data_IF_517123448422
#
_entry.id   IF_517123448422
#
_cell.length_a   1.000
_cell.length_b   1.000
_cell.length_c   1.000
_cell.angle_alpha   90.00
_cell.angle_beta   90.00
_cell.angle_gamma   90.00
#
_symmetry.space_group_name_H-M   'P 1'
#
loop_
_entity.id
_entity.type
_entity.pdbx_description
1 polymer ?
#
# COMPACT_ATOMS: atom_id res chain seq x y z
N UNK A 1 12.16 16.38 9.87
CA UNK A 1 11.66 15.51 10.21
C UNK A 1 11.03 15.98 11.39
N UNK A 2 9.70 15.99 11.49
CA UNK A 2 9.33 15.44 12.68
C UNK A 2 9.47 14.27 13.41
N UNK A 3 10.21 14.10 15.13
CA UNK A 3 10.97 13.20 15.13
C UNK A 3 9.27 12.43 16.12
N UNK A 4 8.47 11.70 15.05
CA UNK A 4 7.48 10.98 15.16
C UNK A 4 7.16 10.08 14.28
N UNK A 5 6.68 8.99 15.01
CA UNK A 5 6.05 7.44 14.11
C UNK A 5 5.10 7.57 13.38
N UNK A 6 4.50 7.25 12.76
CA UNK A 6 3.41 7.16 12.34
C UNK A 6 2.46 6.00 11.63
N UNK A 7 1.67 5.26 12.10
CA UNK A 7 0.59 4.05 11.56
C UNK A 7 -0.37 4.36 11.28
N UNK A 8 -0.85 4.09 9.86
CA UNK A 8 -1.94 3.95 9.68
C UNK A 8 -3.31 3.22 10.83
N UNK A 9 -4.40 3.64 10.77
CA UNK A 9 -5.35 3.14 11.49
C UNK A 9 -6.24 2.15 10.81
N UNK A 10 -6.73 0.72 10.75
CA UNK A 10 -7.90 0.25 10.08
C UNK A 10 -8.61 1.31 9.32
N UNK A 11 -8.81 1.16 8.20
CA UNK A 11 -9.40 2.20 7.38
C UNK A 11 -8.83 3.26 6.41
N UNK A 12 -7.41 3.65 7.20
CA UNK A 12 -6.90 4.82 6.67
C UNK A 12 -7.31 6.10 6.99
N UNK A 13 -8.09 6.38 7.66
CA UNK A 13 -8.73 7.49 8.28
C UNK A 13 -7.95 8.32 8.94
N UNK A 14 -7.17 7.88 9.74
CA UNK A 14 -6.90 8.26 11.43
C UNK A 14 -4.69 7.97 10.88
N UNK A 15 -3.97 8.44 11.89
CA UNK A 15 -2.45 7.97 11.97
C UNK A 15 -2.35 7.90 13.25
N UNK A 16 -2.54 6.81 13.80
CA UNK A 16 -1.58 6.78 15.06
C UNK A 16 -0.02 7.68 15.32
N UNK A 17 0.32 8.50 15.61
CA UNK A 17 1.76 9.21 16.01
C UNK A 17 2.22 8.70 17.53
N UNK A 18 3.70 8.58 17.27
CA UNK A 18 4.42 8.11 18.72
C UNK A 18 5.58 9.02 18.74
N UNK A 19 5.60 9.44 19.49
CA UNK A 19 6.65 10.51 20.09
C UNK A 19 8.05 9.57 20.20
N UNK A 20 9.20 9.86 19.93
CA UNK A 20 10.69 9.08 20.11
C UNK A 20 10.67 8.91 22.01
N UNK A 21 10.05 9.86 22.25
CA UNK A 21 9.88 9.77 23.71
C UNK A 21 8.62 8.98 24.44
N UNK A 22 8.28 8.56 24.02
CA UNK A 22 6.80 7.83 23.84
C UNK A 22 6.59 6.61 24.93
N UNK A 23 6.08 6.97 26.05
CA UNK A 23 5.69 5.66 27.55
C UNK A 23 4.73 4.95 27.15
N UNK A 24 5.04 3.92 28.17
CA UNK A 24 3.62 3.07 27.98
C UNK A 24 2.28 3.45 28.87
N UNK A 25 2.46 4.83 29.26
CA UNK A 25 0.59 5.36 29.55
C UNK A 25 0.51 6.35 28.91
N UNK A 26 1.49 6.61 27.54
CA UNK A 26 1.15 7.89 27.13
C UNK A 26 0.03 7.37 26.37
N UNK A 27 -0.70 8.05 25.86
CA UNK A 27 -1.56 8.15 24.83
C UNK A 27 -1.43 8.47 23.32
N UNK A 28 -1.33 8.12 22.43
CA UNK A 28 -1.04 8.14 20.88
C UNK A 28 -2.15 8.84 20.52
N UNK A 29 -1.26 10.47 20.08
CA UNK A 29 -2.09 11.09 19.41
C UNK A 29 -2.42 10.85 17.89
N UNK A 30 -3.76 11.27 17.53
CA UNK A 30 -4.56 10.80 16.60
C UNK A 30 -4.07 12.22 15.92
N UNK A 31 -4.04 11.89 14.37
CA UNK A 31 -3.88 12.61 13.73
C UNK A 31 -4.94 12.28 12.24
N UNK A 32 -5.88 12.97 11.57
CA UNK A 32 -7.04 13.01 11.04
C UNK A 32 -6.44 13.01 9.42
N UNK A 33 -6.84 12.14 8.63
CA UNK A 33 -6.20 11.71 7.56
C UNK A 33 -7.61 12.41 6.27
N UNK A 34 -7.41 13.62 5.93
CA UNK A 34 -8.43 14.27 5.30
C UNK A 34 -7.97 14.33 3.36
N UNK A 35 -8.57 12.99 2.69
CA UNK A 35 -8.23 12.78 0.98
C UNK A 35 -9.44 13.90 0.51
N UNK A 36 -8.87 14.99 -0.06
CA UNK A 36 -9.48 15.26 -1.44
C UNK A 36 -10.59 14.82 -1.79
N UNK A 37 -11.77 14.68 -2.27
CA UNK A 37 -12.73 14.42 -3.06
C UNK A 37 -11.80 13.29 -4.44
N UNK A 38 -12.09 12.20 -4.33
CA UNK A 38 -11.58 11.80 -6.16
C UNK A 38 -12.92 12.46 -6.72
N UNK A 39 -12.20 12.37 -7.99
CA UNK A 39 -12.78 12.66 -9.26
C UNK A 39 -14.28 12.15 -9.61
N UNK A 40 -15.19 12.44 -9.79
CA UNK A 40 -16.69 12.03 -9.55
C UNK A 40 -16.65 10.30 -11.23
N UNK A 41 -15.55 10.58 -11.79
CA UNK A 41 -15.54 9.24 -12.58
C UNK A 41 -14.64 8.41 -12.29
N UNK A 42 -14.05 8.52 -11.32
CA UNK A 42 -13.33 7.61 -10.59
C UNK A 42 -14.21 6.66 -9.54
N UNK A 43 -15.30 7.70 -8.91
CA UNK A 43 -16.01 7.09 -7.70
C UNK A 43 -16.94 6.13 -8.34
N UNK A 44 -17.50 6.24 -9.67
CA UNK A 44 -18.51 5.61 -10.05
C UNK A 44 -18.06 4.00 -10.31
N UNK A 45 -16.29 3.86 -11.03
CA UNK A 45 -15.63 2.74 -10.98
C UNK A 45 -14.99 2.36 -9.43
N UNK A 46 -15.40 3.05 -8.60
CA UNK A 46 -14.71 2.47 -7.31
C UNK A 46 -15.74 1.82 -6.48
N UNK A 47 -16.92 2.23 -6.46
CA UNK A 47 -18.35 1.98 -5.62
C UNK A 47 -17.77 0.58 -5.22
N UNK A 48 -17.53 -0.56 -5.78
CA UNK A 48 -17.11 -1.72 -5.36
C UNK A 48 -15.79 -1.41 -4.70
N UNK A 49 -14.90 -0.97 -4.85
CA UNK A 49 -13.58 -0.64 -4.03
C UNK A 49 -13.77 -0.64 -2.78
N UNK A 50 -14.72 0.46 -2.16
CA UNK A 50 -14.97 0.82 -0.46
C UNK A 50 -15.48 -0.38 -0.40
N UNK A 51 -16.11 -1.40 -0.61
CA UNK A 51 -16.89 -2.68 0.57
C UNK A 51 -15.86 -3.07 0.15
N UNK A 52 -14.46 -3.16 0.22
CA UNK A 52 -13.71 -4.20 -0.03
C UNK A 52 -12.98 -3.92 1.09
N UNK A 53 -12.24 -5.38 1.79
CA UNK A 53 -11.13 -5.06 2.46
C UNK A 53 -9.73 -4.92 2.05
N UNK A 54 -8.75 -3.68 2.69
CA UNK A 54 -8.02 -3.15 2.03
C UNK A 54 -6.82 -3.39 2.77
N UNK A 55 -5.95 -2.78 2.94
CA UNK A 55 -4.53 -2.34 4.07
C UNK A 55 -3.80 -1.20 3.51
N UNK A 56 -3.78 -0.24 4.16
CA UNK A 56 -3.35 1.25 4.42
C UNK A 56 -1.32 0.89 4.63
N UNK A 57 -0.79 1.69 3.80
CA UNK A 57 0.66 1.83 4.13
C UNK A 57 0.70 3.51 4.17
N UNK A 58 1.37 3.81 5.01
CA UNK A 58 1.98 4.86 4.73
C UNK A 58 3.81 5.12 4.61
N UNK A 59 3.77 5.64 3.63
CA UNK A 59 5.73 5.67 2.72
C UNK A 59 5.78 6.70 3.09
N UNK A 60 7.48 7.02 3.85
CA UNK A 60 7.83 8.34 3.51
C UNK A 60 9.35 8.21 2.41
N UNK A 61 9.12 9.21 1.45
CA UNK A 61 10.47 9.47 0.61
C UNK A 61 11.77 9.51 1.64
N UNK A 62 12.75 9.55 0.26
CA UNK A 62 14.45 9.88 1.02
C UNK A 62 14.15 11.27 1.30
N UNK A 63 13.31 12.31 0.52
CA UNK A 63 12.74 13.54 0.57
C UNK A 63 12.04 14.07 1.15
N UNK A 64 11.66 13.20 2.25
CA UNK A 64 10.62 13.75 3.37
C UNK A 64 8.86 13.86 2.49
N UNK A 65 8.58 13.54 1.80
CA UNK A 65 7.59 13.70 0.93
C UNK A 65 6.51 12.62 1.77
N UNK A 66 5.74 12.42 2.12
CA UNK A 66 4.98 11.14 2.34
C UNK A 66 3.65 10.54 1.44
N UNK A 67 3.36 9.44 1.68
CA UNK A 67 2.29 8.73 0.73
C UNK A 67 1.56 7.77 1.34
N UNK A 68 0.47 8.09 1.37
CA UNK A 68 -0.41 6.77 1.59
C UNK A 68 -1.15 6.10 0.39
N UNK A 69 -0.68 4.76 0.70
CA UNK A 69 -0.88 3.56 -0.62
C UNK A 69 -2.26 2.93 0.27
N UNK A 70 -3.33 2.76 -0.52
CA UNK A 70 -4.36 1.84 -0.06
C UNK A 70 -4.13 0.97 -1.32
N UNK A 71 -4.19 -0.76 -0.49
CA UNK A 71 -4.01 -1.62 -1.64
C UNK A 71 -5.39 -2.34 -1.23
N UNK A 72 -5.38 -2.77 -2.89
CA UNK A 72 -6.98 -3.14 -2.76
C UNK A 72 -6.83 -4.57 -3.36
N UNK A 73 -6.91 -6.29 -2.72
CA UNK A 73 -6.43 -7.38 -3.31
C UNK A 73 -7.81 -7.92 -4.29
N UNK A 74 -8.28 -8.62 -5.25
CA UNK A 74 -9.39 -8.75 -5.48
C UNK A 74 -10.65 -9.41 -4.84
N UNK A 75 -11.60 -9.23 -4.63
CA UNK A 75 -12.48 -9.48 -3.44
C UNK A 75 -13.47 -11.18 -4.10
N UNK A 76 -13.34 -11.35 -4.99
CA UNK A 76 -14.17 -12.30 -5.44
C UNK A 76 -14.06 -13.65 -4.37
N UNK A 77 -12.79 -14.25 -3.92
CA UNK A 77 -12.43 -14.66 -3.03
C UNK A 77 -12.74 -14.37 -1.45
N UNK A 78 -12.15 -13.24 -1.13
CA UNK A 78 -12.78 -12.89 0.52
C UNK A 78 -14.13 -12.95 0.71
N UNK A 79 -14.90 -12.51 -0.49
CA UNK A 79 -16.64 -13.15 -0.20
C UNK A 79 -16.21 -14.64 0.05
N UNK A 80 -16.11 -15.28 -0.68
CA UNK A 80 -16.20 -16.76 -0.71
C UNK A 80 -15.91 -17.26 0.20
N UNK A 81 -14.38 -17.11 0.82
CA UNK A 81 -13.91 -17.59 1.80
C UNK A 81 -14.90 -17.25 3.42
N UNK A 82 -15.37 -15.82 3.36
CA UNK A 82 -16.26 -15.67 4.48
C UNK A 82 -17.68 -16.20 4.62
N UNK A 83 -17.99 -16.52 3.14
CA UNK A 83 -19.46 -17.41 3.15
C UNK A 83 -19.45 -18.55 3.28
N UNK A 84 -18.18 -19.40 2.78
CA UNK A 84 -18.61 -20.93 2.42
C UNK A 84 -17.44 -21.29 3.09
N UNK A 85 -16.65 -20.84 4.14
CA UNK A 85 -15.43 -21.47 4.57
C UNK A 85 -14.91 -22.12 4.46
N UNK A 86 -14.26 -23.36 4.92
CA UNK A 86 -12.75 -24.29 4.94
C UNK A 86 -13.49 -25.49 3.77
N UNK A 87 -14.99 -25.33 3.73
CA UNK A 87 -15.29 -26.59 2.82
C UNK A 87 -15.51 -26.43 1.78
N UNK A 88 -14.47 -26.01 1.19
CA UNK A 88 -14.42 -25.80 -0.37
C UNK A 88 -13.71 -26.97 -1.06
N UNK A 89 -13.23 -27.90 -0.31
CA UNK A 89 -12.62 -28.57 -1.20
C UNK A 89 -12.75 -29.32 -2.14
N UNK A 90 -14.66 -29.50 -2.44
CA UNK A 90 -15.18 -29.64 -3.49
C UNK A 90 -15.74 -29.09 -4.70
N UNK A 91 -15.43 -27.90 -4.61
CA UNK A 91 -15.29 -26.80 -5.87
C UNK A 91 -14.07 -27.67 -6.75
N UNK A 92 -14.25 -28.10 -8.06
CA UNK A 92 -13.50 -28.74 -8.72
C UNK A 92 -12.51 -27.33 -10.00
N UNK A 93 -11.45 -27.50 -9.89
CA UNK A 93 -10.50 -27.35 -10.60
C UNK A 93 -9.99 -25.93 -11.28
N UNK A 94 -10.39 -25.05 -10.65
CA UNK A 94 -9.76 -23.65 -11.07
C UNK A 94 -8.92 -23.24 -9.58
N UNK A 95 -7.87 -23.78 -9.35
CA UNK A 95 -6.85 -22.69 -8.30
C UNK A 95 -7.57 -21.38 -8.51
N UNK A 96 -8.68 -20.59 -7.69
CA UNK A 96 -8.72 -19.48 -7.17
C UNK A 96 -7.45 -18.48 -7.15
N UNK A 97 -6.95 -17.72 -7.48
CA UNK A 97 -5.79 -16.94 -6.95
C UNK A 97 -5.92 -15.93 -6.65
N UNK A 98 -6.02 -15.39 -5.20
CA UNK A 98 -5.59 -14.17 -4.67
C UNK A 98 -4.64 -13.08 -5.40
N UNK A 99 -5.60 -12.54 -6.24
CA UNK A 99 -4.67 -10.81 -6.90
C UNK A 99 -4.38 -9.98 -6.38
N UNK A 100 -3.98 -9.32 -6.69
CA UNK A 100 -3.65 -7.99 -6.67
C UNK A 100 -4.87 -6.95 -7.50
N UNK A 101 -5.85 -6.46 -7.24
CA UNK A 101 -6.94 -5.59 -8.07
C UNK A 101 -6.34 -4.30 -8.55
N UNK A 102 -5.89 -3.69 -7.02
CA UNK A 102 -5.35 -2.25 -7.47
C UNK A 102 -5.03 -1.48 -6.47
N UNK A 103 -3.99 -0.35 -6.48
CA UNK A 103 -3.38 0.53 -5.71
C UNK A 103 -4.06 2.00 -5.76
N UNK A 104 -4.09 2.86 -4.90
CA UNK A 104 -4.40 4.17 -4.98
C UNK A 104 -3.28 4.74 -3.99
N UNK A 105 -3.03 5.91 -4.72
CA UNK A 105 -1.83 6.83 -3.98
C UNK A 105 -2.16 7.82 -4.14
N UNK A 106 -1.83 8.58 -2.37
CA UNK A 106 -2.37 9.84 -1.91
C UNK A 106 -1.55 10.58 -1.37
N UNK A 107 -0.60 11.81 -1.64
CA UNK A 107 0.58 12.48 -1.28
C UNK A 107 -0.03 13.51 -0.14
N UNK A 108 0.72 13.14 0.69
CA UNK A 108 0.42 14.07 1.59
C UNK A 108 0.60 15.71 1.76
N UNK A 109 -0.10 15.96 1.59
CA UNK A 109 0.09 18.21 1.13
C UNK A 109 1.21 18.65 1.65
N UNK A 110 1.41 19.51 1.90
CA UNK A 110 2.62 20.23 2.67
C UNK A 110 1.66 20.56 3.95
N UNK A 111 2.79 20.77 5.43
CA UNK A 111 1.89 20.75 6.81
C UNK A 111 1.15 21.35 6.84
N UNK A 112 0.00 20.77 6.76
CA UNK A 112 -1.23 21.88 7.37
C UNK A 112 -0.73 22.86 8.40
N UNK A 113 -1.38 23.92 8.60
CA UNK A 113 -1.31 24.59 9.77
C UNK A 113 -1.81 24.11 11.19
N UNK A 114 -2.43 22.83 11.45
CA UNK A 114 -3.15 22.01 12.18
C UNK A 114 -2.45 20.43 11.90
N UNK A 115 -1.80 20.70 13.30
CA UNK A 115 -0.87 19.73 13.46
C UNK A 115 -1.58 18.45 13.74
N UNK A 116 -2.99 17.97 14.33
CA UNK A 116 -3.97 16.67 14.20
C UNK A 116 -4.56 16.79 12.95
N UNK A 117 -4.04 17.33 11.73
CA UNK A 117 -4.78 16.92 10.15
C UNK A 117 -3.97 16.80 9.03
N UNK A 118 -3.65 15.75 8.19
CA UNK A 118 -2.81 16.17 7.25
C UNK A 118 -3.98 15.94 6.54
N UNK A 119 -3.63 16.61 4.84
CA UNK A 119 -4.23 16.84 4.07
C UNK A 119 -3.57 16.05 2.89
N UNK A 120 -4.83 15.07 2.31
CA UNK A 120 -4.27 13.96 0.91
C UNK A 120 -4.94 14.11 -0.38
N UNK A 121 -4.03 14.31 -1.27
CA UNK A 121 -4.35 14.79 -2.64
C UNK A 121 -4.24 13.27 -3.33
N UNK A 122 -4.84 12.77 -4.20
CA UNK A 122 -4.71 11.37 -5.27
C UNK A 122 -3.68 12.01 -6.10
N UNK A 123 -3.19 10.82 -6.53
CA UNK A 123 -2.37 11.33 -7.33
C UNK A 123 -1.65 9.80 -8.55
N UNK A 124 -1.56 10.11 -9.43
CA UNK A 124 -1.01 9.25 -10.62
C UNK A 124 0.53 8.91 -11.00
N UNK A 125 1.37 10.19 -10.01
CA UNK A 125 2.41 10.19 -10.41
C UNK A 125 3.40 10.79 -9.08
N UNK A 126 4.48 9.90 -8.80
CA UNK A 126 4.93 9.85 -7.61
C UNK A 126 6.44 10.48 -8.81
N UNK A 127 6.95 10.72 -9.24
CA UNK A 127 7.57 11.30 -9.82
C UNK A 127 8.61 9.94 -10.33
N UNK A 128 10.63 10.11 -9.83
CA UNK A 128 11.43 9.53 -10.01
C UNK A 128 11.58 8.65 -8.84
N UNK A 129 10.34 8.20 -7.83
CA UNK A 129 10.16 7.29 -6.89
C UNK A 129 9.78 6.09 -7.06
N UNK A 130 9.96 5.05 -6.33
CA UNK A 130 9.34 3.46 -6.01
C UNK A 130 9.21 3.47 -4.85
N UNK A 131 8.18 2.70 -4.92
CA UNK A 131 7.30 2.30 -3.38
C UNK A 131 7.37 0.31 -3.52
N UNK A 132 8.06 0.01 -2.09
CA UNK A 132 8.08 -1.50 -2.18
C UNK A 132 6.91 -1.55 -0.87
N UNK A 133 5.81 -2.67 -1.26
CA UNK A 133 5.10 -2.94 -0.40
C UNK A 133 4.90 -4.89 -0.08
N UNK A 134 4.94 -5.16 1.12
CA UNK A 134 5.35 -6.33 1.70
C UNK A 134 4.37 -6.29 3.10
N UNK A 135 4.49 -7.14 3.96
CA UNK A 135 3.99 -7.48 5.22
C UNK A 135 4.85 -6.62 5.88
N UNK A 136 6.02 -6.62 5.98
CA UNK A 136 6.83 -5.00 6.74
C UNK A 136 6.56 -4.22 6.35
N UNK A 137 7.52 -3.27 7.13
CA UNK A 137 7.38 -1.20 6.66
C UNK A 137 7.80 -1.47 5.27
N UNK A 138 6.63 -0.57 4.66
CA UNK A 138 6.20 -0.13 3.37
C UNK A 138 7.76 0.84 3.02
N UNK A 139 8.83 0.73 2.32
CA UNK A 139 9.61 1.87 2.08
C UNK A 139 9.61 2.41 0.65
N UNK A 140 10.28 3.68 0.57
CA UNK A 140 10.20 4.14 -0.61
C UNK A 140 11.99 4.53 -0.76
N UNK A 141 11.89 4.20 -2.42
CA UNK A 141 13.75 4.59 -2.98
C UNK A 141 13.17 5.29 -4.61
N UNK A 142 14.47 6.54 -4.60
CA UNK A 142 14.74 6.72 -5.85
C UNK A 142 15.20 5.79 -6.54
N UNK A 143 14.17 5.66 -7.57
CA UNK A 143 14.28 4.69 -8.82
C UNK A 143 15.70 5.04 -9.87
N UNK A 144 16.06 5.99 -9.69
CA UNK A 144 17.23 6.43 -11.30
C UNK A 144 18.79 6.10 -10.30
N UNK A 145 18.72 5.91 -8.98
CA UNK A 145 19.93 5.42 -7.98
C UNK A 145 20.20 3.87 -8.23
N UNK A 146 18.62 3.20 -9.00
CA UNK A 146 19.44 2.07 -8.40
C UNK A 146 18.68 1.05 -10.17
N UNK A 147 19.94 0.84 -11.22
CA UNK A 147 19.64 -0.04 -12.24
C UNK A 147 18.37 -0.80 -12.44
N UNK A 148 17.42 -0.76 -13.35
CA UNK A 148 16.49 -1.77 -13.28
C UNK A 148 15.44 -1.41 -12.51
N UNK A 149 15.29 -0.73 -11.50
CA UNK A 149 14.19 0.07 -10.92
C UNK A 149 13.49 1.40 -11.88
N UNK A 150 11.88 1.32 -11.66
CA UNK A 150 11.06 1.57 -12.69
C UNK A 150 10.74 2.84 -12.01
N UNK A 151 10.71 4.34 -12.28
CA UNK A 151 9.88 4.93 -11.61
C UNK A 151 8.45 4.76 -11.84
N UNK A 152 8.07 5.73 -10.51
CA UNK A 152 6.36 6.08 -10.69
C UNK A 152 5.67 4.55 -11.04
N UNK A 153 6.04 3.39 -9.64
CA UNK A 153 5.61 2.28 -9.91
C UNK A 153 5.76 1.88 -8.21
N UNK A 154 5.03 1.31 -7.99
CA UNK A 154 4.70 0.49 -6.67
C UNK A 154 5.26 -1.51 -6.82
N UNK A 155 6.54 -1.74 -6.31
CA UNK A 155 7.22 -3.04 -6.38
C UNK A 155 5.92 -4.09 -5.25
N UNK A 156 5.52 -4.99 -5.33
CA UNK A 156 4.64 -5.70 -4.15
C UNK A 156 4.98 -7.45 -4.20
N UNK A 157 4.82 -7.62 -2.71
CA UNK A 157 5.06 -9.22 -2.94
C UNK A 157 3.74 -9.18 -1.43
N UNK A 158 2.93 -10.27 -2.03
CA UNK A 158 1.77 -11.14 -1.19
C UNK A 158 0.96 -11.82 -1.81
N UNK A 159 -0.24 -11.68 -2.35
CA UNK A 159 -1.03 -12.46 -2.29
C UNK A 159 -0.54 -13.00 -3.82
N UNK A 160 0.09 -12.27 -4.67
CA UNK A 160 0.75 -12.16 -6.12
C UNK A 160 1.93 -11.09 -5.77
N UNK A 161 2.86 -11.61 -6.80
CA UNK A 161 4.08 -10.51 -6.67
C UNK A 161 4.42 -9.78 -7.82
N UNK A 162 4.61 -8.51 -8.07
CA UNK A 162 4.51 -7.63 -9.43
C UNK A 162 4.72 -6.42 -9.28
N UNK A 163 4.69 -5.72 -10.13
CA UNK A 163 5.12 -4.21 -10.60
C UNK A 163 3.49 -3.55 -10.84
N UNK A 164 3.33 -2.64 -10.11
CA UNK A 164 2.17 -1.71 -10.54
C UNK A 164 2.98 -0.50 -11.21
N UNK A 165 2.13 -0.53 -12.24
CA UNK A 165 2.44 1.13 -13.23
C UNK A 165 1.79 2.42 -12.27
N UNK A 166 1.92 2.99 -12.10
CA UNK A 166 0.99 4.03 -11.28
C UNK A 166 0.02 5.27 -11.72
N UNK A 167 0.98 5.32 -13.23
CA UNK A 167 -0.07 6.27 -14.69
C UNK A 167 -0.33 5.60 -15.02
N UNK A 168 -0.53 4.28 -15.67
CA UNK A 168 -1.01 3.33 -16.50
C UNK A 168 -1.81 2.42 -15.27
N UNK A 169 -2.03 2.33 -14.22
CA UNK A 169 -2.82 1.48 -13.20
C UNK A 169 -2.47 0.08 -13.90
N UNK A 170 -1.54 0.22 -14.31
CA UNK A 170 -1.41 -1.35 -15.03
C UNK A 170 -0.58 -2.36 -14.01
N UNK A 171 -1.14 -3.77 -13.39
CA UNK A 171 -0.56 -4.51 -13.02
C UNK A 171 -0.10 -5.45 -13.23
N UNK A 172 1.45 -5.41 -13.35
CA UNK A 172 2.52 -6.54 -14.05
C UNK A 172 2.83 -7.42 -12.99
N UNK A 173 2.41 -9.07 -13.21
CA UNK A 173 2.78 -10.38 -12.22
C UNK A 173 3.66 -10.37 -12.41
N UNK A 174 4.80 -11.26 -11.82
CA UNK A 174 5.66 -12.14 -11.87
C UNK A 174 5.23 -13.21 -11.90
N UNK A 175 5.72 -14.14 -12.65
CA UNK A 175 5.59 -15.62 -13.08
C UNK A 175 7.23 -16.17 -13.27
N UNK A 176 6.78 -17.55 -13.21
CA UNK A 176 7.85 -18.28 -13.19
C UNK A 176 6.99 -19.82 -14.51
N UNK A 177 7.67 -20.80 -14.83
CA UNK A 177 7.32 -21.61 -15.58
C UNK A 177 6.32 -22.45 -14.52
N UNK A 178 6.28 -22.90 -13.41
CA UNK A 178 5.42 -22.85 -12.53
C UNK A 178 4.05 -22.33 -11.89
N UNK A 179 4.02 -20.86 -12.91
CA UNK A 179 3.02 -20.09 -12.79
C UNK A 179 3.64 -18.81 -11.99
N UNK A 180 2.04 -18.01 -11.20
CA UNK A 180 2.52 -16.50 -10.91
C UNK A 180 2.98 -17.04 -9.43
N UNK A 181 4.01 -16.24 -9.11
CA UNK A 181 4.80 -15.99 -7.98
C UNK A 181 3.80 -15.32 -7.24
N UNK A 182 3.83 -15.95 -5.53
CA UNK A 182 2.53 -15.51 -4.50
C UNK A 182 3.37 -16.22 -3.64
N UNK A 183 2.98 -16.01 -2.10
CA UNK A 183 3.03 -16.27 -0.57
C UNK A 183 1.71 -16.48 -0.01
N UNK A 184 1.13 -17.72 0.61
CA UNK A 184 -0.14 -17.57 1.65
C UNK A 184 0.74 -16.73 2.84
N UNK A 185 2.11 -17.43 3.09
CA UNK A 185 2.70 -16.75 3.97
C UNK A 185 2.91 -15.63 3.87
N UNK A 186 2.44 -14.17 3.76
CA UNK A 186 2.57 -12.50 3.17
C UNK A 186 3.90 -12.40 3.46
N UNK A 187 4.82 -12.05 2.94
CA UNK A 187 6.16 -12.52 2.39
C UNK A 187 7.11 -10.39 2.96
N UNK A 188 8.08 -10.67 3.17
CA UNK A 188 9.08 -9.13 3.42
C UNK A 188 9.99 -9.12 2.40
N UNK A 189 9.94 -7.58 2.28
CA UNK A 189 11.08 -7.47 1.50
C UNK A 189 12.55 -7.24 2.24
N UNK A 190 13.29 -7.33 1.62
CA UNK A 190 14.96 -7.23 2.76
C UNK A 190 15.04 -5.54 3.04
N UNK A 191 15.01 -5.70 4.19
CA UNK A 191 14.98 -4.11 4.91
C UNK A 191 15.91 -3.20 3.79
N UNK A 192 16.00 -1.97 3.76
CA UNK A 192 16.96 -0.86 3.01
C UNK A 192 18.16 -1.15 3.40
N UNK A 193 18.65 -1.11 4.76
CA UNK A 193 19.68 -1.27 5.29
C UNK A 193 20.63 -2.25 4.67
N UNK A 194 20.09 -3.89 4.52
CA UNK A 194 21.21 -5.03 3.85
C UNK A 194 21.18 -4.74 2.62
N UNK A 195 20.85 -3.56 1.85
CA UNK A 195 21.33 -3.32 0.45
C UNK A 195 22.51 -2.51 0.47
N UNK A 196 23.98 -3.45 0.12
CA UNK A 196 25.06 -2.72 -0.05
C UNK A 196 24.58 -1.64 -1.55
N UNK A 197 25.33 -0.35 -1.15
CA UNK A 197 25.62 0.52 -2.30
C UNK A 197 26.47 -0.52 -3.05
N UNK A 198 26.02 -0.27 -4.01
CA UNK A 198 26.54 -0.92 -5.52
C UNK A 198 27.54 0.00 -6.15
#
# INVERSE_FOLDING_TARGET
>A
MDQKFYIPSPGGEYLCSFDLNFKEKDKPELVSLWTKLLPQSMLHNMADLFAMTRTDHLVESPSGEQFLIKWYPDELRLMILRYYGDDMKNFSGEKFEHKTKRFLVFKVEEPSTDEEKKNLSYTENIGDLCIFLGRDEAFCLQASLYPGLKPNCIYFVGYNYGVFDINTQICNLFSTEEGSLRSTGFPYWPHPLYIPPT
#
